data_IF_103795784956
#
_entry.id   IF_103795784956
#
_cell.length_a   1.000
_cell.length_b   1.000
_cell.length_c   1.000
_cell.angle_alpha   90.00
_cell.angle_beta   90.00
_cell.angle_gamma   90.00
#
_symmetry.space_group_name_H-M   'P 1'
#
loop_
_entity.id
_entity.type
_entity.pdbx_description
1 polymer ?
#
# COMPACT_ATOMS: atom_id res chain seq x y z
N UNK A 1 8.76 3.71 -18.70
CA UNK A 1 7.59 4.03 -17.69
C UNK A 1 6.84 3.48 -18.07
N UNK A 2 6.41 2.03 -17.10
CA UNK A 2 5.66 1.05 -17.21
C UNK A 2 4.13 1.44 -16.74
N UNK A 3 2.93 1.35 -17.39
CA UNK A 3 1.73 1.81 -16.67
C UNK A 3 1.61 1.44 -15.79
N UNK A 4 1.62 1.89 -14.68
CA UNK A 4 0.71 0.84 -13.82
C UNK A 4 -0.96 1.36 -13.50
N UNK A 5 -1.12 -0.31 -13.13
CA UNK A 5 -2.33 -0.90 -13.10
C UNK A 5 -3.35 -0.47 -12.33
N UNK A 6 -4.36 0.67 -12.82
CA UNK A 6 -5.24 1.69 -11.68
C UNK A 6 -5.98 -0.04 -10.70
N UNK A 7 -5.51 0.15 -9.79
CA UNK A 7 -6.20 -0.46 -8.92
C UNK A 7 -7.42 0.17 -8.23
N UNK A 8 -8.53 -0.86 -8.45
CA UNK A 8 -9.45 0.27 -8.20
C UNK A 8 -10.27 -0.13 -6.97
N UNK A 9 -9.66 -1.19 -6.19
CA UNK A 9 -10.26 -1.48 -4.75
C UNK A 9 -9.31 -2.15 -4.13
N UNK A 10 -9.34 -2.26 -2.84
CA UNK A 10 -8.27 -3.09 -1.94
C UNK A 10 -8.54 -4.42 -2.02
N UNK A 11 -7.17 -5.22 -1.79
CA UNK A 11 -7.14 -6.41 -1.84
C UNK A 11 -8.05 -7.19 -0.49
N UNK A 12 -7.98 -6.57 0.10
CA UNK A 12 -8.69 -6.79 1.45
C UNK A 12 -9.37 -5.76 2.17
N UNK A 13 -11.23 -5.73 2.71
CA UNK A 13 -11.78 -5.27 3.58
C UNK A 13 -10.89 -5.36 4.84
N UNK A 14 -10.28 -4.32 5.16
CA UNK A 14 -9.67 -3.90 6.80
C UNK A 14 -9.80 -2.89 7.62
N UNK A 15 -10.17 -3.56 8.68
CA UNK A 15 -10.73 -1.77 10.06
C UNK A 15 -9.57 -1.24 9.59
N UNK A 16 -10.01 0.10 9.74
CA UNK A 16 -9.44 1.14 9.62
C UNK A 16 -9.08 1.79 8.02
N UNK A 17 -9.69 1.03 7.30
CA UNK A 17 -9.17 0.68 5.53
C UNK A 17 -9.55 2.70 5.03
N UNK A 18 -8.42 3.46 4.99
CA UNK A 18 -8.65 4.21 3.86
C UNK A 18 -8.85 4.20 2.78
N UNK A 19 -8.83 3.57 2.02
CA UNK A 19 -9.12 3.18 0.08
C UNK A 19 -9.09 4.52 -0.21
N UNK A 20 -10.91 5.08 0.19
CA UNK A 20 -10.91 6.13 -0.64
C UNK A 20 -10.62 7.57 -0.30
N UNK A 21 -9.94 7.52 0.85
CA UNK A 21 -9.25 9.25 1.11
C UNK A 21 -7.46 8.97 1.03
N UNK A 22 -6.93 7.29 0.63
CA UNK A 22 -5.25 7.45 -0.20
C UNK A 22 -4.51 8.23 -0.78
N UNK A 23 -5.37 8.10 -2.30
CA UNK A 23 -4.81 9.59 -2.90
C UNK A 23 -5.00 11.19 -2.80
N UNK A 24 -5.81 11.52 -1.53
CA UNK A 24 -6.15 12.99 -0.97
C UNK A 24 -4.57 12.60 0.04
N UNK A 25 -4.30 11.69 0.86
CA UNK A 25 -3.06 11.41 1.44
C UNK A 25 -1.94 11.52 1.09
N UNK A 26 -2.18 10.95 0.12
CA UNK A 26 -0.49 10.56 -0.89
C UNK A 26 -0.28 12.39 -1.60
N UNK A 27 -1.15 12.64 -2.02
CA UNK A 27 -0.66 14.22 -2.20
C UNK A 27 -0.01 15.09 -1.46
N UNK A 28 0.03 14.71 -0.33
CA UNK A 28 0.82 15.84 0.63
C UNK A 28 2.09 14.86 0.92
N UNK A 29 2.63 14.07 0.60
CA UNK A 29 3.64 13.30 0.36
C UNK A 29 5.03 14.25 -0.47
N UNK A 30 5.80 14.36 0.15
CA UNK A 30 6.76 14.79 -0.76
C UNK A 30 7.93 13.98 -1.17
N UNK A 31 8.71 14.46 -2.40
CA UNK A 31 9.63 13.12 -3.58
C UNK A 31 10.07 13.01 -2.26
N UNK A 32 9.98 11.04 -2.13
CA UNK A 32 11.08 10.30 -1.56
C UNK A 32 11.54 8.89 -2.34
N UNK A 33 12.94 8.59 -1.78
CA UNK A 33 13.11 7.55 -2.28
C UNK A 33 13.04 6.26 -1.65
N UNK A 34 11.96 6.35 -0.26
CA UNK A 34 12.44 5.12 0.93
C UNK A 34 10.63 5.34 1.14
N UNK A 35 9.64 4.33 1.36
CA UNK A 35 8.94 4.77 1.63
C UNK A 35 8.19 3.39 3.20
N UNK A 36 8.00 4.04 4.31
CA UNK A 36 7.74 2.63 5.22
C UNK A 36 6.18 2.80 5.87
N UNK A 37 5.66 1.72 5.42
CA UNK A 37 3.94 1.54 6.24
C UNK A 37 4.16 0.61 7.31
N UNK A 38 4.23 1.33 8.42
CA UNK A 38 4.25 0.05 9.43
C UNK A 38 2.86 -0.06 10.14
N UNK A 39 1.85 0.35 9.80
CA UNK A 39 0.83 -0.43 10.04
C UNK A 39 -0.07 -0.73 8.70
N UNK A 40 0.23 -1.21 7.46
CA UNK A 40 -0.17 -1.70 6.78
C UNK A 40 -1.44 -1.84 6.29
N UNK A 41 -2.14 -3.09 6.64
CA UNK A 41 -3.66 -3.20 6.50
C UNK A 41 -4.05 -3.63 5.51
N UNK A 42 -4.76 -2.83 4.45
CA UNK A 42 -5.23 -2.97 3.31
C UNK A 42 -4.71 -2.59 1.81
N UNK A 43 -2.92 -1.65 2.58
CA UNK A 43 -2.67 -1.36 1.67
C UNK A 43 -3.13 -0.17 0.73
N UNK A 44 -3.61 0.66 1.62
CA UNK A 44 -4.76 2.13 1.21
C UNK A 44 -3.43 2.62 0.32
N UNK A 45 -2.31 3.47 1.19
CA UNK A 45 -1.67 4.03 1.21
C UNK A 45 -0.26 3.93 -0.19
N UNK A 46 0.20 2.58 0.24
CA UNK A 46 1.84 1.77 -0.22
C UNK A 46 0.58 1.83 -2.45
N UNK A 47 -0.30 1.16 -2.29
CA UNK A 47 -0.81 1.11 -3.52
C UNK A 47 -1.84 1.72 -4.34
N UNK A 48 -1.51 3.29 -3.92
CA UNK A 48 -1.96 4.57 -4.51
C UNK A 48 -0.82 5.40 -4.46
N UNK A 49 0.25 5.36 -4.09
CA UNK A 49 1.60 6.69 -4.11
C UNK A 49 2.25 5.97 -5.33
N UNK A 50 2.42 6.86 -6.03
CA UNK A 50 4.17 6.72 -6.76
C UNK A 50 5.09 5.88 -6.64
N UNK A 51 5.05 4.68 -7.21
CA UNK A 51 6.42 4.01 -6.77
C UNK A 51 7.61 4.50 -6.42
N UNK A 52 8.28 4.03 -5.26
CA UNK A 52 9.47 4.40 -4.71
C UNK A 52 11.09 3.68 -4.68
N UNK A 53 11.79 3.79 -5.10
CA UNK A 53 13.29 3.01 -5.21
C UNK A 53 13.38 2.23 -3.85
N UNK A 54 12.37 1.93 -2.89
CA UNK A 54 12.42 1.18 -1.51
C UNK A 54 11.11 1.41 -1.02
N UNK A 55 10.30 0.14 -0.56
CA UNK A 55 9.47 0.35 0.05
C UNK A 55 9.07 -0.81 0.63
N UNK A 56 9.00 -0.46 2.01
CA UNK A 56 8.04 -1.35 3.25
C UNK A 56 7.27 -1.20 3.66
N UNK A 57 6.49 -2.41 3.42
CA UNK A 57 5.42 -2.73 4.46
C UNK A 57 5.48 -3.76 5.62
N UNK A 58 4.76 -3.19 6.81
CA UNK A 58 4.62 -4.00 7.77
C UNK A 58 3.00 -4.31 8.35
N UNK A 59 2.38 -5.10 9.17
CA UNK A 59 1.75 -5.00 10.07
C UNK A 59 2.19 -5.56 11.58
N UNK A 60 1.50 -5.52 12.40
CA UNK A 60 1.46 -6.23 13.87
C UNK A 60 0.67 -7.76 13.34
N UNK A 61 -0.22 -7.68 12.85
CA UNK A 61 -0.99 -9.05 12.22
C UNK A 61 -0.51 -9.91 10.94
N UNK A 62 0.52 -10.72 11.65
CA UNK A 62 1.14 -11.70 10.57
C UNK A 62 0.20 -12.50 8.96
N UNK A 63 -1.27 -12.27 9.39
CA UNK A 63 -1.94 -12.87 8.58
C UNK A 63 -2.02 -11.98 7.23
N UNK A 64 -2.06 -10.43 7.44
CA UNK A 64 -2.16 -9.42 6.80
C UNK A 64 -0.68 -9.62 5.74
N UNK A 65 0.05 -9.39 6.41
CA UNK A 65 1.59 -9.60 6.14
C UNK A 65 1.77 -10.79 4.93
N UNK A 66 0.89 -12.52 5.48
CA UNK A 66 1.06 -13.34 4.87
C UNK A 66 -0.01 -13.56 3.85
N UNK A 67 -1.41 -13.01 3.77
CA UNK A 67 -1.84 -12.61 2.45
C UNK A 67 -0.70 -11.95 1.46
N UNK A 68 -0.96 -10.84 2.03
CA UNK A 68 0.00 -10.21 0.85
C UNK A 68 1.52 -10.36 0.05
N UNK A 69 1.84 -11.28 1.25
CA UNK A 69 3.16 -12.00 0.46
C UNK A 69 3.18 -12.99 -0.25
N UNK A 70 1.48 -13.64 -0.10
CA UNK A 70 1.35 -14.98 -1.28
C UNK A 70 0.81 -14.29 -2.37
N UNK A 71 0.07 -13.24 -2.44
CA UNK A 71 -0.38 -12.30 -3.62
C UNK A 71 0.41 -11.69 -4.65
N UNK A 72 1.20 -11.74 -3.86
CA UNK A 72 3.02 -10.88 -4.72
C UNK A 72 3.62 -11.77 -5.10
N UNK A 73 3.59 -13.26 -4.94
CA UNK A 73 4.60 -14.18 -4.77
C UNK A 73 3.91 -15.29 -5.65
N UNK A 74 2.46 -15.36 -6.00
CA UNK A 74 1.83 -16.39 -6.61
C UNK A 74 0.60 -15.69 -7.82
#
# INVERSE_FOLDING_TARGET
MGKQTLVKRPLLRYYGGGWQRAAWTVGYFPPHDVYCEPCFGAGSVLLHKPAAKREIANDVDGRVMNFHTVVRER
#
